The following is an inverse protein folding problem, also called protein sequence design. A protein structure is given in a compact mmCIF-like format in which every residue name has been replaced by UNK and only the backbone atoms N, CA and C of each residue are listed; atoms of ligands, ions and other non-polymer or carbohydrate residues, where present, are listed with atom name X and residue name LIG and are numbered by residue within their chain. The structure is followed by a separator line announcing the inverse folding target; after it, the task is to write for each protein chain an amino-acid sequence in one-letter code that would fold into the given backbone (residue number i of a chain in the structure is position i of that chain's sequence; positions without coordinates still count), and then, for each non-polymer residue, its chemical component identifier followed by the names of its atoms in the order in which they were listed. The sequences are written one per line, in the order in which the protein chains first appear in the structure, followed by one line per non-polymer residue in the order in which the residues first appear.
data_IF_447251737746
#
_entry.id   IF_447251737746
#
_cell.length_a   1.000
_cell.length_b   1.000
_cell.length_c   1.000
_cell.angle_alpha   90.00
_cell.angle_beta   90.00
_cell.angle_gamma   90.00
#
_symmetry.space_group_name_H-M   'P 1'
#
loop_
_entity.id
_entity.type
_entity.pdbx_description
1 polymer ?
#
# COMPACT_ATOMS: atom_id res chain seq x y z
N UNK A 1 -42.39 11.02 -1.46
CA UNK A 1 -41.49 11.88 -1.11
C UNK A 1 -41.53 13.27 -0.89
N UNK A 2 -43.00 13.60 -0.21
CA UNK A 2 -42.99 15.08 0.44
C UNK A 2 -43.14 14.85 2.13
N UNK A 3 -43.06 13.40 2.76
CA UNK A 3 -43.47 13.50 3.73
C UNK A 3 -41.80 13.35 4.75
N UNK A 4 -40.89 13.12 4.48
CA UNK A 4 -39.39 12.90 4.80
C UNK A 4 -39.23 14.57 4.96
N UNK A 5 -39.64 15.26 4.23
CA UNK A 5 -38.70 16.98 4.75
C UNK A 5 -39.23 18.07 5.22
N UNK A 6 -41.11 17.21 6.32
CA UNK A 6 -41.76 18.16 7.18
C UNK A 6 -41.03 17.76 8.52
N UNK A 7 -40.46 16.37 8.94
CA UNK A 7 -39.97 15.89 10.34
C UNK A 7 -38.35 16.70 10.21
N UNK A 8 -37.79 16.76 9.39
CA UNK A 8 -36.33 17.36 9.63
C UNK A 8 -36.37 19.32 10.20
N UNK A 9 -37.37 19.44 8.71
CA UNK A 9 -37.91 21.05 8.98
C UNK A 9 -38.18 21.48 10.43
N UNK A 10 -39.36 21.04 11.25
CA UNK A 10 -39.67 20.81 12.58
C UNK A 10 -38.44 20.73 13.22
N UNK A 11 -37.61 19.56 13.52
CA UNK A 11 -36.85 19.56 14.20
C UNK A 11 -35.54 20.48 14.07
N UNK A 12 -35.05 21.21 12.99
CA UNK A 12 -34.49 22.01 12.97
C UNK A 12 -34.48 23.46 13.36
N UNK A 13 -35.92 23.89 13.37
CA UNK A 13 -36.79 25.12 13.63
C UNK A 13 -36.59 25.23 15.19
N UNK A 14 -36.91 23.79 16.05
CA UNK A 14 -36.22 23.30 17.14
C UNK A 14 -35.40 23.40 17.76
N UNK A 15 -34.11 23.08 17.03
CA UNK A 15 -32.52 23.23 17.33
C UNK A 15 -32.44 24.82 17.51
N UNK A 16 -33.03 25.56 16.44
CA UNK A 16 -32.80 27.25 16.41
C UNK A 16 -33.46 27.48 17.43
N UNK A 17 -34.57 27.48 18.33
CA UNK A 17 -35.44 27.78 19.18
C UNK A 17 -35.01 27.95 20.38
N UNK A 18 -34.23 26.58 20.49
CA UNK A 18 -33.26 26.31 21.89
C UNK A 18 -31.84 27.20 22.04
N UNK A 19 -31.05 27.25 21.21
CA UNK A 19 -29.74 27.82 20.92
C UNK A 19 -29.27 29.32 20.96
N UNK A 20 -30.67 29.99 20.33
CA UNK A 20 -30.12 31.13 19.82
C UNK A 20 -31.36 32.58 19.61
N UNK A 21 -30.74 33.93 19.73
CA UNK A 21 -32.32 34.62 20.14
C UNK A 21 -33.28 34.55 18.70
N UNK A 22 -34.27 35.32 18.96
CA UNK A 22 -35.77 35.59 17.81
C UNK A 22 -34.67 36.11 16.63
N UNK A 23 -33.91 36.90 16.54
CA UNK A 23 -33.39 38.14 15.54
C UNK A 23 -32.22 36.83 14.98
N UNK A 24 -31.55 36.24 14.92
CA UNK A 24 -30.71 35.27 15.26
C UNK A 24 -31.70 34.23 14.36
N UNK A 25 -32.60 33.67 14.83
CA UNK A 25 -33.66 32.40 13.74
C UNK A 25 -34.12 33.17 12.76
N UNK A 26 -34.44 33.98 12.74
CA UNK A 26 -35.28 34.94 11.65
C UNK A 26 -33.99 34.86 10.87
N UNK A 27 -33.02 34.99 10.75
CA UNK A 27 -31.48 35.30 9.66
C UNK A 27 -31.70 33.83 9.37
N UNK A 28 -31.72 32.99 10.50
CA UNK A 28 -31.26 31.43 9.64
C UNK A 28 -32.18 30.85 9.09
N UNK A 29 -33.44 30.65 9.93
CA UNK A 29 -34.86 30.62 8.67
C UNK A 29 -34.58 31.30 6.96
N UNK A 30 -34.46 32.61 7.28
CA UNK A 30 -34.48 32.76 5.79
C UNK A 30 -33.14 32.22 4.81
N UNK A 31 -31.69 31.98 5.41
CA UNK A 31 -30.81 31.59 4.95
C UNK A 31 -31.40 30.06 4.62
N UNK A 32 -31.77 29.10 5.30
CA UNK A 32 -32.42 28.47 5.15
C UNK A 32 -33.26 27.49 3.73
N UNK A 33 -34.20 28.32 4.05
CA UNK A 33 -35.27 28.67 2.80
C UNK A 33 -34.58 29.08 1.21
N UNK A 34 -33.63 30.03 1.47
CA UNK A 34 -32.87 30.81 0.20
C UNK A 34 -32.27 29.34 -0.31
N UNK A 35 -31.28 28.56 1.13
CA UNK A 35 -30.59 27.27 0.19
C UNK A 35 -31.13 26.35 0.05
N UNK A 36 -32.79 26.30 0.30
CA UNK A 36 -33.44 24.60 -0.19
C UNK A 36 -34.00 25.43 -1.68
N UNK A 37 -34.49 26.79 -1.80
CA UNK A 37 -34.84 27.47 -2.98
C UNK A 37 -33.81 26.98 -4.30
N UNK A 38 -32.24 27.92 -3.83
CA UNK A 38 -30.93 27.72 -4.47
C UNK A 38 -30.77 26.04 -5.07
N UNK A 39 -31.11 25.08 -3.98
CA UNK A 39 -30.88 23.51 -4.11
C UNK A 39 -31.84 23.19 -5.60
N UNK A 40 -33.53 23.25 -5.17
CA UNK A 40 -34.26 23.42 -6.32
C UNK A 40 -34.46 23.48 -7.16
N UNK A 41 -33.95 24.88 -7.58
CA UNK A 41 -34.04 25.75 -8.97
C UNK A 41 -33.23 25.77 -9.41
N UNK A 42 -31.99 24.67 -9.04
CA UNK A 42 -30.04 24.12 -9.63
C UNK A 42 -30.64 23.51 -10.65
N UNK A 43 -30.16 23.71 -11.80
CA UNK A 43 -30.67 23.60 -13.49
C UNK A 43 -29.52 22.67 -13.31
N UNK A 44 -29.72 21.45 -13.81
CA UNK A 44 -28.76 20.50 -14.02
C UNK A 44 -28.72 20.16 -15.42
N UNK A 45 -27.65 20.80 -16.11
CA UNK A 45 -27.50 20.73 -17.80
C UNK A 45 -27.31 18.98 -18.09
N UNK A 46 -27.91 18.33 -19.00
CA UNK A 46 -27.92 16.86 -19.26
C UNK A 46 -28.04 16.65 -20.66
N UNK A 47 -26.74 16.45 -21.19
CA UNK A 47 -26.63 15.64 -22.66
C UNK A 47 -27.19 14.26 -22.69
N UNK A 48 -27.60 14.16 -23.75
CA UNK A 48 -28.64 13.06 -23.96
C UNK A 48 -27.77 12.57 -24.74
N UNK A 49 -26.79 11.38 -25.05
CA UNK A 49 -26.44 10.36 -26.35
C UNK A 49 -27.05 9.38 -26.68
N UNK A 50 -28.40 9.50 -27.98
CA UNK A 50 -28.93 8.80 -28.37
C UNK A 50 -28.29 7.84 -29.58
N UNK A 51 -28.12 6.78 -29.08
CA UNK A 51 -27.19 5.49 -30.17
C UNK A 51 -25.78 5.66 -29.75
N UNK A 52 -24.92 5.25 -30.59
CA UNK A 52 -23.59 4.90 -30.33
C UNK A 52 -23.22 3.39 -29.26
N UNK A 53 -21.85 3.71 -29.55
CA UNK A 53 -21.31 2.00 -28.57
C UNK A 53 -20.72 2.86 -26.87
N UNK A 54 -21.02 1.78 -26.13
CA UNK A 54 -20.32 2.40 -25.05
C UNK A 54 -19.19 3.09 -24.82
N UNK A 55 -18.12 2.99 -25.78
CA UNK A 55 -16.69 3.40 -26.00
C UNK A 55 -17.02 5.15 -26.55
N UNK A 56 -18.10 5.54 -27.46
CA UNK A 56 -18.45 6.81 -28.17
C UNK A 56 -18.33 7.49 -26.88
N UNK A 57 -19.41 7.06 -26.18
CA UNK A 57 -20.44 7.65 -25.04
C UNK A 57 -18.72 7.94 -24.19
N UNK A 58 -18.25 6.81 -23.58
CA UNK A 58 -17.11 7.24 -22.69
C UNK A 58 -16.64 8.30 -23.28
N UNK A 59 -15.79 8.70 -24.22
CA UNK A 59 -15.28 9.07 -25.40
C UNK A 59 -15.60 10.64 -24.86
N UNK A 60 -17.02 10.86 -25.19
CA UNK A 60 -17.78 12.09 -25.32
C UNK A 60 -17.66 12.58 -23.90
N UNK A 61 -17.73 11.78 -23.09
CA UNK A 61 -18.07 12.32 -21.80
C UNK A 61 -16.72 12.91 -21.61
N UNK A 62 -15.64 11.92 -21.56
CA UNK A 62 -14.15 12.48 -21.50
C UNK A 62 -14.16 13.78 -21.97
N UNK A 63 -14.41 14.11 -23.05
CA UNK A 63 -14.37 15.30 -23.41
C UNK A 63 -15.03 16.70 -22.99
N UNK A 64 -16.31 16.29 -22.74
CA UNK A 64 -17.03 16.90 -21.81
C UNK A 64 -16.04 17.86 -20.51
N UNK A 65 -16.01 16.61 -19.53
CA UNK A 65 -14.90 17.05 -18.53
C UNK A 65 -13.97 17.26 -18.59
N UNK A 66 -12.89 17.39 -19.62
CA UNK A 66 -11.69 17.65 -20.00
C UNK A 66 -11.78 19.25 -19.33
N UNK A 67 -12.74 20.09 -19.15
CA UNK A 67 -12.22 21.32 -19.15
C UNK A 67 -13.01 21.63 -17.47
N UNK A 68 -12.78 20.73 -16.65
CA UNK A 68 -13.32 20.55 -14.98
C UNK A 68 -12.17 19.68 -14.72
N UNK A 69 -12.85 18.67 -13.53
CA UNK A 69 -11.79 17.66 -13.04
C UNK A 69 -12.08 16.43 -14.23
N UNK A 70 -10.23 15.90 -14.49
CA UNK A 70 -10.41 15.04 -15.54
C UNK A 70 -10.86 13.59 -14.84
N UNK A 71 -11.65 13.18 -15.73
CA UNK A 71 -11.99 11.85 -15.22
C UNK A 71 -10.89 10.83 -15.08
N UNK A 72 -11.13 9.98 -13.94
CA UNK A 72 -9.85 9.32 -13.66
C UNK A 72 -9.74 8.24 -14.65
N UNK A 73 -8.47 7.79 -15.03
CA UNK A 73 -8.62 6.34 -15.21
C UNK A 73 -9.63 4.78 -15.32
N UNK A 74 -9.74 5.24 -13.80
CA UNK A 74 -10.64 4.38 -13.22
C UNK A 74 -11.91 4.33 -13.67
N UNK A 75 -12.65 5.14 -13.51
CA UNK A 75 -14.05 5.77 -13.92
C UNK A 75 -14.12 5.19 -15.19
N UNK A 76 -12.60 5.57 -16.52
CA UNK A 76 -13.01 5.24 -17.70
C UNK A 76 -12.82 3.85 -18.30
N UNK A 77 -12.11 3.24 -17.13
CA UNK A 77 -11.83 1.40 -17.46
C UNK A 77 -13.19 0.69 -16.80
N UNK A 78 -13.51 1.26 -15.54
CA UNK A 78 -14.88 0.08 -15.26
C UNK A 78 -16.03 0.97 -15.86
N UNK A 79 -15.95 1.82 -16.57
CA UNK A 79 -17.44 2.39 -18.02
C UNK A 79 -16.94 1.16 -19.20
N UNK A 80 -15.66 1.14 -19.65
CA UNK A 80 -15.51 0.39 -20.81
C UNK A 80 -14.99 -1.37 -20.48
N UNK A 81 -15.01 -1.52 -19.11
CA UNK A 81 -15.29 -2.85 -18.96
C UNK A 81 -16.61 -3.80 -18.42
N UNK A 82 -17.32 -2.49 -18.14
CA UNK A 82 -18.70 -2.87 -18.33
C UNK A 82 -19.75 -4.02 -18.93
N UNK A 83 -19.99 -5.19 -18.72
CA UNK A 83 -20.39 -6.43 -19.12
C UNK A 83 -21.78 -6.47 -18.54
N UNK A 84 -22.56 -6.11 -19.61
CA UNK A 84 -24.21 -6.53 -18.96
C UNK A 84 -24.53 -7.59 -18.78
N UNK A 85 -24.18 -9.05 -19.69
CA UNK A 85 -23.84 -10.40 -19.44
C UNK A 85 -23.63 -11.15 -18.34
N UNK A 86 -22.25 -10.53 -17.99
CA UNK A 86 -21.52 -11.21 -17.09
C UNK A 86 -21.59 -10.60 -15.39
N UNK A 87 -22.78 -9.50 -15.54
CA UNK A 87 -22.85 -8.65 -14.34
C UNK A 87 -21.19 -8.26 -13.50
N UNK A 88 -20.27 -7.73 -14.47
CA UNK A 88 -18.86 -7.27 -14.20
C UNK A 88 -18.59 -6.13 -13.94
N UNK A 89 -18.35 -5.66 -13.10
CA UNK A 89 -18.63 -4.20 -12.47
C UNK A 89 -17.03 -4.29 -11.97
N UNK A 90 -15.94 -3.63 -12.36
CA UNK A 90 -14.33 -3.07 -12.02
C UNK A 90 -14.30 -2.81 -10.44
N UNK A 91 -15.64 -1.69 -10.80
CA UNK A 91 -15.20 -0.74 -9.06
C UNK A 91 -15.79 -1.93 -8.01
N UNK A 92 -16.92 -2.51 -7.96
CA UNK A 92 -17.28 -3.09 -6.69
C UNK A 92 -16.50 -4.24 -6.54
N UNK A 93 -15.71 -4.95 -7.79
CA UNK A 93 -14.85 -6.10 -7.75
C UNK A 93 -13.31 -5.31 -6.98
N UNK A 94 -13.13 -4.75 -7.42
CA UNK A 94 -12.02 -3.26 -6.33
C UNK A 94 -12.27 -3.49 -4.97
N UNK A 95 -13.64 -3.05 -4.75
CA UNK A 95 -14.15 -2.56 -3.51
C UNK A 95 -14.29 -3.64 -2.50
N UNK A 96 -14.60 -4.98 -3.18
CA UNK A 96 -14.27 -6.44 -2.30
C UNK A 96 -13.38 -6.65 -2.15
N UNK A 97 -12.32 -6.81 -2.77
CA UNK A 97 -10.79 -7.05 -2.98
C UNK A 97 -10.53 -6.38 -1.58
N UNK A 98 -10.80 -4.87 -1.70
CA UNK A 98 -9.95 -4.10 -0.18
C UNK A 98 -10.89 -4.54 0.94
N UNK A 99 -11.91 -4.85 0.55
CA UNK A 99 -12.34 -5.06 1.81
C UNK A 99 -12.02 -6.87 2.79
N UNK A 100 -11.72 -7.57 1.64
CA UNK A 100 -10.67 -8.66 1.84
C UNK A 100 -9.20 -8.45 2.31
N UNK A 101 -8.75 -7.29 1.95
CA UNK A 101 -7.60 -7.43 2.29
C UNK A 101 -6.72 -6.10 3.52
N UNK A 102 -8.40 -5.45 4.68
CA UNK A 102 -8.30 -5.10 5.39
C UNK A 102 -7.96 -6.24 6.74
N UNK A 103 -7.94 -7.52 6.51
CA UNK A 103 -8.03 -7.96 7.23
C UNK A 103 -5.66 -8.56 7.66
N UNK A 104 -5.56 -8.00 6.06
CA UNK A 104 -3.65 -8.05 6.48
C UNK A 104 -3.54 -6.75 6.72
N UNK A 105 -4.29 -5.49 6.93
CA UNK A 105 -3.31 -4.17 7.32
C UNK A 105 -3.56 -3.31 5.81
N UNK A 106 -3.95 -3.77 4.49
CA UNK A 106 -3.84 -3.79 3.36
C UNK A 106 -4.86 -2.62 3.08
N UNK A 107 -5.10 -1.59 3.54
CA UNK A 107 -7.21 -0.41 3.17
C UNK A 107 -6.70 0.29 2.26
N UNK A 108 -5.42 0.69 1.68
CA UNK A 108 -4.94 1.69 0.56
C UNK A 108 -4.17 1.17 -0.20
N UNK A 109 -4.52 -0.01 -1.06
CA UNK A 109 -3.67 -0.36 -2.07
C UNK A 109 -4.13 0.60 -3.20
N UNK A 110 -3.61 1.02 -3.93
CA UNK A 110 -3.55 2.00 -5.02
C UNK A 110 -4.66 1.21 -6.45
N UNK A 111 -5.30 2.08 -6.83
CA UNK A 111 -5.71 1.51 -7.83
C UNK A 111 -4.49 1.32 -9.18
N UNK A 112 -3.81 2.17 -9.59
CA UNK A 112 -2.86 2.44 -10.35
C UNK A 112 -1.71 1.21 -10.39
N UNK A 113 -1.80 0.10 -9.01
CA UNK A 113 -0.70 -1.21 -8.70
C UNK A 113 -1.99 -2.47 -9.20
N UNK A 114 -2.75 -2.44 -8.78
CA UNK A 114 -4.15 -3.28 -9.38
C UNK A 114 -4.18 -3.70 -11.10
N UNK A 115 -4.38 -1.86 -11.48
CA UNK A 115 -4.23 -2.14 -13.30
C UNK A 115 -2.83 -2.61 -13.66
N UNK A 116 -1.49 -2.09 -13.56
CA UNK A 116 -0.31 -2.85 -13.71
C UNK A 116 -0.52 -4.42 -13.05
N UNK A 117 -1.12 -4.59 -11.96
CA UNK A 117 -0.67 -6.20 -12.42
C UNK A 117 -1.83 -7.07 -13.30
N UNK A 118 -3.07 -6.01 -13.52
CA UNK A 118 -4.23 -6.51 -14.59
C UNK A 118 -3.31 -6.30 -16.20
N UNK A 119 -2.72 -5.48 -16.38
CA UNK A 119 -1.81 -5.05 -17.30
C UNK A 119 -0.81 -6.11 -18.11
N UNK A 120 -0.18 -6.77 -16.71
CA UNK A 120 0.88 -7.82 -16.92
C UNK A 120 0.19 -9.46 -17.18
N UNK A 121 -1.09 -9.38 -16.74
CA UNK A 121 -2.20 -11.12 -17.17
C UNK A 121 -2.22 -11.16 -18.75
N UNK A 122 -2.10 -9.66 -19.05
CA UNK A 122 -2.40 -9.59 -20.56
C UNK A 122 -1.00 -9.56 -22.08
N UNK A 123 0.01 -10.25 -21.20
CA UNK A 123 1.22 -10.17 -21.70
C UNK A 123 1.86 -8.87 -21.97
N UNK A 124 1.53 -7.78 -21.45
CA UNK A 124 1.83 -6.86 -21.43
C UNK A 124 2.49 -6.08 -19.99
N UNK A 125 3.58 -5.27 -20.38
CA UNK A 125 4.51 -4.54 -19.29
C UNK A 125 3.88 -3.90 -18.80
N UNK A 126 3.91 -3.69 -17.77
CA UNK A 126 3.19 -2.38 -16.94
C UNK A 126 3.75 -0.95 -17.41
N UNK A 127 5.54 -1.63 -17.29
CA UNK A 127 5.98 -0.34 -17.20
C UNK A 127 5.62 0.82 -18.36
N UNK A 128 5.72 -0.01 -19.28
CA UNK A 128 5.78 0.73 -20.96
C UNK A 128 4.01 1.49 -21.02
N UNK A 129 2.94 1.68 -20.44
CA UNK A 129 2.06 2.45 -20.58
C UNK A 129 0.47 2.49 -19.65
N UNK A 130 0.65 3.55 -19.14
CA UNK A 130 -1.24 3.55 -18.43
C UNK A 130 -1.99 3.58 -19.27
N UNK A 131 -1.61 4.23 -20.37
CA UNK A 131 -3.17 4.28 -21.57
C UNK A 131 -3.68 2.76 -22.03
N UNK A 132 -2.63 1.97 -21.88
CA UNK A 132 -3.00 0.62 -22.21
C UNK A 132 -4.27 0.11 -21.60
N UNK A 133 -4.33 0.00 -20.30
CA UNK A 133 -5.61 -0.60 -19.54
C UNK A 133 -7.16 -0.12 -20.19
N UNK A 134 -7.01 0.53 -20.53
CA UNK A 134 -8.77 1.62 -21.27
C UNK A 134 -8.70 0.13 -22.44
N UNK A 135 -7.75 0.16 -23.02
CA UNK A 135 -7.81 -0.84 -24.60
C UNK A 135 -8.02 -2.09 -24.06
N UNK A 136 -7.09 -2.59 -23.26
CA UNK A 136 -7.54 -3.88 -22.78
C UNK A 136 -9.02 -4.47 -21.99
N UNK A 137 -9.60 -2.93 -21.15
CA UNK A 137 -10.55 -3.15 -20.50
C UNK A 137 -12.09 -3.04 -21.87
N UNK A 138 -11.25 -3.24 -23.03
CA UNK A 138 -12.34 -3.34 -24.07
C UNK A 138 -12.43 -5.32 -24.76
N UNK A 139 -11.71 -5.96 -23.99
CA UNK A 139 -11.47 -7.53 -24.55
C UNK A 139 -12.82 -8.28 -23.93
N UNK A 140 -12.77 -9.02 -24.69
CA UNK A 140 -13.87 -10.08 -23.91
C UNK A 140 -13.27 -10.68 -23.05
N UNK A 141 -12.16 -10.73 -23.13
CA UNK A 141 -11.69 -11.82 -21.66
C UNK A 141 -11.52 -11.13 -20.66
N UNK A 142 -11.14 -9.42 -20.41
CA UNK A 142 -11.16 -8.77 -19.67
C UNK A 142 -11.46 -9.08 -18.24
N UNK A 143 -12.75 -9.90 -17.78
CA UNK A 143 -13.34 -9.57 -16.64
C UNK A 143 -12.78 -11.25 -16.22
N UNK A 144 -12.93 -11.95 -16.31
CA UNK A 144 -11.96 -13.62 -16.32
C UNK A 144 -10.58 -12.94 -15.88
N UNK A 145 -9.80 -12.20 -16.60
CA UNK A 145 -8.35 -12.04 -16.05
C UNK A 145 -8.40 -11.31 -15.01
N UNK A 146 -9.40 -10.02 -14.63
CA UNK A 146 -9.07 -9.28 -13.78
C UNK A 146 -9.32 -10.17 -12.19
N UNK A 147 -10.54 -11.15 -12.41
CA UNK A 147 -11.03 -12.05 -11.46
C UNK A 147 -9.48 -12.82 -11.32
N UNK A 148 -8.73 -13.48 -12.09
CA UNK A 148 -7.76 -14.38 -12.04
C UNK A 148 -6.96 -13.55 -11.12
N UNK A 149 -6.53 -12.46 -11.55
CA UNK A 149 -5.51 -11.27 -11.24
C UNK A 149 -5.70 -10.57 -9.77
N UNK A 150 -7.22 -10.32 -9.62
CA UNK A 150 -7.77 -10.51 -7.76
C UNK A 150 -7.12 -11.36 -7.05
N UNK A 151 -7.27 -12.60 -7.67
CA UNK A 151 -7.21 -13.80 -6.49
C UNK A 151 -5.49 -14.01 -5.92
N UNK A 152 -4.36 -13.85 -7.54
CA UNK A 152 -3.16 -13.21 -7.40
C UNK A 152 -3.06 -12.56 -6.49
N UNK A 153 -3.39 -11.46 -6.26
CA UNK A 153 -3.26 -10.12 -5.27
C UNK A 153 -3.43 -10.66 -4.10
N UNK A 154 -4.47 -11.44 -3.46
CA UNK A 154 -4.86 -12.04 -2.40
C UNK A 154 -3.57 -12.79 -2.19
N UNK A 155 -3.11 -13.66 -3.01
CA UNK A 155 -2.21 -14.62 -2.73
C UNK A 155 -0.67 -13.80 -2.55
N UNK A 156 -0.34 -13.07 -3.11
CA UNK A 156 0.57 -12.23 -3.12
C UNK A 156 0.80 -11.20 -1.50
N UNK A 157 -0.61 -10.67 -1.19
CA UNK A 157 -0.14 -9.93 0.17
C UNK A 157 -0.05 -11.29 1.22
N UNK A 158 -0.56 -12.19 1.10
CA UNK A 158 -1.17 -13.51 1.98
C UNK A 158 0.64 -13.76 2.47
N UNK A 159 1.32 -14.20 1.57
CA UNK A 159 2.39 -14.81 1.19
C UNK A 159 3.54 -13.58 1.84
N UNK A 160 3.30 -11.92 1.36
CA UNK A 160 4.24 -11.06 1.84
C UNK A 160 3.74 -10.04 3.39
N UNK A 161 2.56 -10.82 4.24
CA UNK A 161 2.30 -10.67 5.18
C UNK A 161 2.54 -11.94 6.04
N UNK A 162 2.27 -13.12 5.45
CA UNK A 162 3.02 -14.36 6.26
C UNK A 162 4.16 -14.52 6.69
N UNK A 163 5.05 -14.67 5.29
CA UNK A 163 6.15 -15.20 5.38
C UNK A 163 7.86 -13.44 5.40
N UNK A 164 7.28 -12.45 4.97
CA UNK A 164 7.91 -11.08 5.10
C UNK A 164 7.35 -10.18 6.05
N UNK A 165 6.77 -10.22 6.80
CA UNK A 165 5.89 -9.59 7.60
C UNK A 165 5.32 -8.48 7.65
N UNK A 166 5.26 -8.04 6.15
CA UNK A 166 4.37 -6.92 5.49
C UNK A 166 3.25 -6.76 5.57
N UNK A 167 2.87 -6.34 7.00
CA UNK A 167 2.08 -6.55 7.77
C UNK A 167 0.77 -4.86 8.02
N UNK A 168 1.22 -4.07 7.20
CA UNK A 168 0.64 -2.73 6.53
C UNK A 168 1.18 -2.67 5.28
N UNK A 169 -0.03 -1.79 4.88
CA UNK A 169 0.49 -1.26 2.92
C UNK A 169 1.44 -0.36 3.03
N UNK A 170 1.80 0.11 3.89
CA UNK A 170 2.83 1.72 4.60
C UNK A 170 4.20 0.64 4.33
N UNK A 171 4.23 -0.22 4.90
CA UNK A 171 5.66 -1.09 4.98
C UNK A 171 6.17 -1.33 3.93
N UNK A 172 5.06 -2.13 2.86
CA UNK A 172 5.86 -2.32 1.27
C UNK A 172 6.72 -1.23 1.00
N UNK A 173 8.17 -1.64 0.64
CA UNK A 173 9.15 -1.09 -0.14
C UNK A 173 8.93 -0.52 -1.15
N UNK A 174 8.51 -1.12 -2.33
CA UNK A 174 8.14 -1.00 -3.84
C UNK A 174 6.65 -1.19 -4.02
N UNK A 175 5.52 -0.44 -4.91
CA UNK A 175 4.43 -0.87 -5.30
C UNK A 175 4.64 -1.88 -6.54
N UNK A 176 6.00 -2.19 -7.14
CA UNK A 176 6.43 -2.92 -8.47
C UNK A 176 7.26 -4.70 -7.54
N UNK A 177 7.06 -4.83 -6.30
CA UNK A 177 7.51 -5.95 -5.62
C UNK A 177 6.08 -6.76 -5.44
N UNK A 178 5.00 -5.95 -5.24
CA UNK A 178 3.41 -6.68 -5.31
C UNK A 178 3.19 -6.57 -6.48
N UNK A 179 3.48 -6.46 -7.63
CA UNK A 179 3.39 -6.58 -9.15
C UNK A 179 3.91 -7.51 -9.55
N UNK A 180 5.35 -7.67 -9.28
CA UNK A 180 5.92 -9.17 -9.73
C UNK A 180 5.89 -10.00 -8.85
N UNK A 181 5.40 -10.27 -7.57
CA UNK A 181 4.86 -11.36 -6.78
C UNK A 181 3.26 -11.97 -6.78
N UNK A 182 2.50 -10.68 -7.58
CA UNK A 182 1.21 -11.15 -8.14
C UNK A 182 1.18 -11.87 -9.05
N UNK A 183 1.44 -11.37 -10.07
CA UNK A 183 1.96 -12.00 -11.49
C UNK A 183 2.93 -13.80 -11.12
N UNK A 184 3.35 -13.47 -10.24
CA UNK A 184 4.10 -14.61 -9.59
C UNK A 184 3.04 -16.00 -9.32
N UNK A 185 2.07 -15.32 -8.10
CA UNK A 185 0.85 -15.93 -8.27
C UNK A 185 -0.06 -16.57 -9.37
N UNK A 186 -0.11 -15.71 -9.79
CA UNK A 186 -1.37 -15.70 -11.15
C UNK A 186 -1.11 -16.90 -12.32
N UNK A 187 1.08 -17.15 -12.67
CA UNK A 187 1.24 -17.91 -12.99
C UNK A 187 1.57 -18.99 -12.57
N UNK A 188 1.94 -19.05 -10.96
CA UNK A 188 2.21 -20.21 -10.56
C UNK A 188 1.68 -20.85 -9.38
N UNK A 189 0.69 -22.25 -9.81
CA UNK A 189 -0.70 -22.04 -8.83
C UNK A 189 0.03 -22.94 -7.83
N UNK A 190 1.34 -23.90 -7.67
CA UNK A 190 1.80 -24.03 -6.51
C UNK A 190 3.00 -24.27 -6.32
N UNK A 191 3.61 -22.96 -6.09
CA UNK A 191 4.98 -22.83 -5.41
C UNK A 191 5.94 -23.92 -4.90
N UNK A 192 7.14 -24.08 -5.19
CA UNK A 192 7.87 -25.02 -4.56
C UNK A 192 8.62 -24.17 -3.76
N UNK A 193 8.82 -24.70 -2.29
CA UNK A 193 9.32 -24.45 -1.10
C UNK A 193 10.93 -23.62 -1.73
N UNK A 194 11.51 -23.92 -2.50
CA UNK A 194 12.87 -23.42 -3.47
C UNK A 194 12.20 -21.95 -4.08
N UNK A 195 11.43 -22.41 -4.44
CA UNK A 195 10.33 -21.12 -5.35
C UNK A 195 10.31 -19.62 -4.15
N UNK A 196 9.37 -20.37 -3.23
CA UNK A 196 9.30 -19.12 -2.52
C UNK A 196 10.46 -19.01 -1.60
N UNK A 197 11.18 -19.74 -1.34
CA UNK A 197 12.82 -19.25 -0.53
C UNK A 197 13.60 -18.40 -1.46
N UNK A 198 13.67 -18.17 -2.77
CA UNK A 198 13.75 -17.46 -3.76
C UNK A 198 13.10 -15.99 -4.31
N UNK A 199 11.76 -15.80 -3.81
CA UNK A 199 10.95 -15.23 -3.79
C UNK A 199 11.02 -14.11 -2.18
N UNK A 200 11.66 -14.58 -1.18
CA UNK A 200 11.70 -14.27 0.16
C UNK A 200 13.36 -13.08 -0.58
N UNK A 201 14.10 -14.18 -0.48
CA UNK A 201 15.67 -13.68 -0.90
C UNK A 201 15.38 -12.51 -1.93
N UNK A 202 14.65 -12.33 -2.91
CA UNK A 202 14.57 -11.51 -4.07
C UNK A 202 13.51 -9.70 -3.49
N UNK A 203 12.73 -10.36 -2.87
CA UNK A 203 12.31 -9.00 -2.03
C UNK A 203 13.17 -8.67 -1.00
N UNK A 204 13.82 -9.14 -0.20
CA UNK A 204 15.00 -7.96 0.82
C UNK A 204 16.02 -7.73 0.12
N UNK A 205 16.37 -8.58 -1.01
CA UNK A 205 17.44 -8.01 -2.02
C UNK A 205 17.20 -6.68 -2.69
N UNK A 206 15.80 -6.49 -3.30
CA UNK A 206 15.16 -5.34 -4.08
C UNK A 206 15.21 -4.48 -2.71
N UNK A 207 14.69 -4.63 -1.44
CA UNK A 207 14.51 -3.46 -0.64
C UNK A 207 15.55 -3.18 -0.59
N UNK A 208 16.70 -3.83 0.35
CA UNK A 208 17.77 -3.01 0.90
C UNK A 208 18.07 -2.56 -0.24
N UNK A 209 18.64 -2.74 -1.33
CA UNK A 209 19.94 -2.19 -2.48
C UNK A 209 19.06 -1.32 -3.39
N UNK A 210 17.92 -0.14 -2.92
CA UNK A 210 17.03 0.51 -4.04
C UNK A 210 16.87 -0.45 -5.40
N UNK A 211 17.00 -1.25 -5.51
CA UNK A 211 16.69 -2.01 -6.58
C UNK A 211 16.01 -1.19 -8.06
N UNK A 212 14.53 -0.79 -7.40
CA UNK A 212 13.88 -0.19 -8.62
C UNK A 212 13.68 1.28 -8.83
N UNK A 213 14.66 2.04 -8.00
CA UNK A 213 14.94 3.58 -7.79
C UNK A 213 16.28 3.45 -8.45
N UNK A 214 17.28 2.83 -8.90
CA UNK A 214 18.56 3.23 -9.22
C UNK A 214 18.75 2.37 -11.04
N UNK A 215 17.64 1.92 -10.91
CA UNK A 215 17.39 1.17 -12.78
C UNK A 215 16.71 2.13 -13.25
N UNK A 216 16.78 2.34 -14.57
CA UNK A 216 16.28 3.26 -15.67
C UNK A 216 14.88 2.24 -15.96
N UNK A 217 13.95 2.51 -16.36
CA UNK A 217 13.04 2.02 -17.39
C UNK A 217 13.32 1.12 -17.87
N UNK A 218 14.22 0.95 -19.01
CA UNK A 218 14.88 -0.30 -19.45
C UNK A 218 15.67 -1.55 -19.10
N UNK A 219 16.11 -1.04 -17.84
CA UNK A 219 16.74 -1.61 -16.90
C UNK A 219 15.82 -2.78 -16.03
N UNK A 220 14.39 -1.61 -15.51
CA UNK A 220 13.45 -2.66 -15.07
C UNK A 220 12.81 -3.39 -15.64
N UNK A 221 12.69 -3.31 -17.52
CA UNK A 221 12.24 -4.17 -18.07
C UNK A 221 13.06 -5.57 -18.24
N UNK A 222 14.04 -5.42 -18.08
CA UNK A 222 15.14 -6.43 -18.40
C UNK A 222 14.82 -7.26 -17.17
N UNK A 223 14.72 -6.41 -15.81
CA UNK A 223 14.36 -7.56 -14.31
C UNK A 223 13.32 -7.95 -14.28
N UNK A 224 11.91 -7.63 -15.33
CA UNK A 224 10.79 -8.28 -15.15
C UNK A 224 11.15 -8.96 -16.06
N UNK A 225 11.67 -8.95 -17.27
CA UNK A 225 11.65 -10.29 -18.42
C UNK A 225 12.78 -11.19 -17.50
N UNK A 226 13.66 -11.07 -16.87
CA UNK A 226 14.56 -12.05 -16.11
C UNK A 226 13.67 -13.01 -15.09
N UNK A 227 13.31 -12.01 -14.26
CA UNK A 227 11.66 -12.67 -13.01
C UNK A 227 10.60 -13.25 -13.71
N UNK A 228 10.49 -13.12 -15.49
CA UNK A 228 9.15 -14.24 -16.19
C UNK A 228 10.28 -15.38 -16.02
N UNK A 229 11.24 -15.40 -16.44
CA UNK A 229 12.22 -16.86 -16.55
C UNK A 229 12.38 -17.74 -14.87
N UNK A 230 12.24 -16.72 -14.24
CA UNK A 230 11.93 -17.04 -12.81
C UNK A 230 10.61 -18.15 -12.68
N UNK A 231 9.06 -17.27 -13.22
CA UNK A 231 7.87 -18.01 -13.08
C UNK A 231 7.69 -19.25 -13.72
N UNK A 232 8.70 -18.94 -14.89
CA UNK A 232 8.38 -20.35 -15.94
C UNK A 232 9.58 -21.37 -15.64
N UNK A 233 10.20 -21.71 -14.60
CA UNK A 233 11.31 -22.44 -14.48
C UNK A 233 12.54 -22.46 -15.04
N UNK A 234 12.60 -21.66 -15.49
CA UNK A 234 14.35 -21.02 -16.49
C UNK A 234 15.29 -20.77 -15.87
N UNK A 235 15.17 -20.62 -14.64
CA UNK A 235 16.14 -19.71 -13.71
C UNK A 235 15.68 -19.87 -12.23
N UNK A 236 16.63 -20.29 -11.09
CA UNK A 236 16.37 -20.09 -9.81
C UNK A 236 16.23 -18.97 -9.02
N UNK A 237 17.07 -17.99 -9.52
CA UNK A 237 17.31 -16.90 -9.03
C UNK A 237 16.01 -15.81 -9.76
N UNK A 238 15.53 -15.57 -9.22
CA UNK A 238 14.54 -13.87 -9.88
C UNK A 238 15.34 -12.58 -9.98
N UNK A 239 16.26 -12.44 -9.20
CA UNK A 239 17.18 -11.13 -9.27
C UNK A 239 18.00 -11.35 -10.46
N UNK A 240 17.58 -9.76 -11.47
CA UNK A 240 18.19 -9.28 -12.41
C UNK A 240 19.52 -8.89 -12.32
N UNK A 241 20.60 -9.16 -12.20
CA UNK A 241 21.67 -8.21 -11.77
C UNK A 241 22.55 -7.94 -13.18
N UNK A 242 22.59 -6.53 -13.46
CA UNK A 242 23.09 -6.01 -14.63
C UNK A 242 24.37 -6.17 -15.17
N UNK A 243 25.18 -6.54 -14.05
CA UNK A 243 26.89 -6.75 -14.02
C UNK A 243 27.03 -8.06 -13.39
N UNK A 244 27.37 -8.86 -13.83
CA UNK A 244 27.61 -10.45 -13.46
C UNK A 244 29.02 -10.21 -12.46
N UNK A 245 29.70 -8.77 -12.98
CA UNK A 245 30.89 -8.64 -11.44
C UNK A 245 30.99 -7.83 -10.40
N UNK A 246 29.66 -7.15 -10.45
CA UNK A 246 29.69 -6.46 -8.94
C UNK A 246 28.28 -6.86 -8.19
N UNK A 247 28.31 -6.93 -7.03
CA UNK A 247 27.42 -7.38 -6.12
C UNK A 247 26.38 -6.08 -5.82
N UNK A 248 24.89 -6.58 -5.62
CA UNK A 248 24.13 -5.57 -5.04
C UNK A 248 24.68 -4.83 -3.79
N UNK A 249 24.80 -3.32 -3.76
CA UNK A 249 25.18 -2.92 -2.63
C UNK A 249 23.69 -2.70 -1.34
N UNK A 250 23.68 -2.41 -0.35
CA UNK A 250 23.39 -2.26 0.73
C UNK A 250 23.39 -0.88 1.05
N UNK A 251 22.02 0.11 0.58
CA UNK A 251 21.96 1.70 0.50
C UNK A 251 22.12 2.24 1.69
N UNK A 252 23.07 3.60 2.24
CA UNK A 252 23.63 3.81 3.41
C UNK A 252 22.25 4.32 4.62
N UNK A 253 22.28 4.31 5.99
CA UNK A 253 21.43 4.30 6.78
C UNK A 253 20.66 5.73 6.50
N UNK A 254 19.22 5.73 6.45
CA UNK A 254 18.39 7.02 6.26
C UNK A 254 19.11 8.10 7.67
N UNK A 255 18.45 9.12 7.25
CA UNK A 255 18.42 10.40 8.52
C UNK A 255 17.71 10.42 9.16
N UNK A 256 16.19 10.04 8.52
CA UNK A 256 14.78 9.62 9.29
C UNK A 256 14.04 8.69 9.27
N UNK A 257 13.36 8.11 9.76
CA UNK A 257 12.45 6.74 9.32
C UNK A 257 11.50 7.47 9.15
N UNK A 258 10.61 7.02 7.79
CA UNK A 258 9.03 7.51 7.94
C UNK A 258 8.59 6.61 6.71
N UNK A 259 7.12 6.45 6.63
CA UNK A 259 7.06 5.55 5.20
C UNK A 259 6.79 6.14 3.91
N UNK A 260 7.47 7.06 3.51
CA UNK A 260 7.79 7.83 2.32
C UNK A 260 9.41 6.91 1.99
N UNK A 261 9.96 6.85 2.77
CA UNK A 261 11.49 6.44 2.28
C UNK A 261 11.54 4.72 1.88
N UNK A 262 11.73 4.22 1.04
CA UNK A 262 12.29 2.79 0.81
C UNK A 262 13.20 2.27 1.67
N UNK A 263 14.37 3.24 2.05
CA UNK A 263 15.54 2.39 2.91
C UNK A 263 15.08 2.21 4.23
N UNK A 264 13.97 3.22 4.92
CA UNK A 264 13.16 3.63 6.20
C UNK A 264 12.25 2.23 6.41
N UNK A 265 11.54 1.96 5.37
CA UNK A 265 10.72 0.75 5.20
C UNK A 265 11.50 -0.55 5.33
N UNK A 266 12.77 -1.08 4.84
CA UNK A 266 13.27 -1.83 4.63
C UNK A 266 13.96 -2.08 5.74
N UNK A 267 14.40 -1.32 7.16
CA UNK A 267 14.86 -1.55 8.21
C UNK A 267 13.86 -1.74 8.85
N UNK A 268 12.58 -1.37 9.04
CA UNK A 268 11.83 -1.42 9.51
C UNK A 268 11.14 -2.70 9.72
N UNK A 269 10.95 -3.37 8.20
CA UNK A 269 10.25 -4.79 8.38
C UNK A 269 11.83 -5.31 8.75
N UNK A 270 13.09 -5.40 8.72
CA UNK A 270 13.92 -6.01 9.39
C UNK A 270 13.52 -6.21 11.07
N UNK A 271 13.75 -5.11 11.46
CA UNK A 271 13.44 -4.85 12.74
C UNK A 271 12.55 -6.06 13.21
N UNK A 272 10.80 -5.97 12.77
CA UNK A 272 10.12 -6.32 12.58
C UNK A 272 10.14 -8.40 12.57
N UNK A 273 11.18 -8.56 11.61
CA UNK A 273 11.02 -10.04 11.56
C UNK A 273 12.29 -10.33 12.34
N UNK A 274 13.10 -9.55 13.11
CA UNK A 274 14.06 -9.75 13.78
C UNK A 274 13.41 -10.17 15.21
N UNK A 275 12.00 -9.65 16.12
CA UNK A 275 11.33 -9.11 16.78
C UNK A 275 10.76 -10.38 16.90
N UNK A 276 9.96 -10.79 15.95
CA UNK A 276 8.90 -12.33 15.11
C UNK A 276 9.77 -13.43 15.32
N UNK A 277 11.20 -13.37 14.68
CA UNK A 277 11.83 -14.59 15.06
C UNK A 277 12.64 -15.22 16.37
N UNK A 278 12.15 -14.37 17.41
CA UNK A 278 12.22 -14.30 18.63
C UNK A 278 11.27 -14.97 19.71
N UNK A 279 9.91 -14.50 19.49
CA UNK A 279 8.98 -14.62 20.06
C UNK A 279 7.93 -15.46 18.60
N UNK A 280 7.14 -16.57 19.80
CA UNK A 280 6.02 -17.08 19.15
C UNK A 280 4.81 -16.12 19.29
N UNK A 281 4.53 -15.82 17.71
CA UNK A 281 3.50 -14.94 17.77
C UNK A 281 2.00 -15.83 17.65
N UNK A 282 1.17 -15.54 18.54
CA UNK A 282 -0.74 -16.05 18.13
C UNK A 282 -1.13 -15.06 17.05
N UNK A 283 -1.70 -15.66 15.95
CA UNK A 283 -1.85 -15.26 15.04
C UNK A 283 -3.47 -14.52 14.40
N UNK A 284 -3.88 -14.31 15.80
CA UNK A 284 -5.46 -14.21 16.22
C UNK A 284 -5.75 -12.78 15.62
N UNK A 285 -4.77 -11.41 15.87
CA UNK A 285 -5.10 -10.54 15.29
C UNK A 285 -4.38 -9.51 14.67
N UNK A 286 -3.98 -9.72 12.85
CA UNK A 286 -2.49 -9.61 12.53
C UNK A 286 -2.83 -8.10 11.89
N UNK A 287 -3.54 -7.31 12.01
CA UNK A 287 -3.82 -5.88 11.21
C UNK A 287 -3.11 -4.79 12.25
N UNK A 288 -2.18 -4.18 11.43
CA UNK A 288 -1.43 -2.78 11.46
C UNK A 288 -0.01 -2.72 12.40
N UNK A 289 0.78 -1.87 12.18
CA UNK A 289 1.83 -1.87 13.09
C UNK A 289 1.77 -0.29 13.04
N UNK A 290 2.02 0.24 14.38
CA UNK A 290 2.82 1.59 14.44
C UNK A 290 4.05 1.71 15.02
N UNK A 291 4.67 3.18 14.27
CA UNK A 291 5.83 3.57 14.85
C UNK A 291 6.38 4.41 16.09
N UNK A 292 6.01 4.12 16.85
CA UNK A 292 6.43 4.70 18.26
C UNK A 292 8.22 5.33 18.20
N UNK A 293 8.33 6.47 18.55
CA UNK A 293 9.37 7.18 18.71
C UNK A 293 9.80 7.19 20.13
N UNK A 294 10.98 6.94 20.43
CA UNK A 294 11.42 7.27 22.13
C UNK A 294 11.34 8.90 22.51
N UNK A 295 11.60 9.44 21.34
CA UNK A 295 11.53 11.18 21.84
C UNK A 295 11.07 11.27 20.59
N UNK A 296 10.85 12.86 20.40
CA UNK A 296 10.01 13.35 19.20
C UNK A 296 11.37 13.92 18.55
N UNK A 297 11.17 14.51 17.13
CA UNK A 297 12.20 14.69 16.67
C UNK A 297 13.77 14.13 16.30
N UNK A 298 14.10 12.99 16.90
CA UNK A 298 15.06 11.62 17.00
C UNK A 298 15.41 11.28 15.89
N UNK A 299 16.80 11.09 15.80
CA UNK A 299 17.51 9.85 14.13
C UNK A 299 16.61 8.75 14.36
N UNK A 300 16.79 8.10 13.04
CA UNK A 300 16.41 6.66 13.00
C UNK A 300 16.88 5.94 13.93
N UNK A 301 18.10 5.56 14.49
CA UNK A 301 18.23 5.31 16.29
C UNK A 301 17.21 5.08 17.33
N UNK A 302 16.26 6.21 17.51
CA UNK A 302 15.70 6.03 18.68
C UNK A 302 14.50 5.63 18.33
N UNK A 303 14.12 4.92 17.13
CA UNK A 303 12.69 4.14 16.55
C UNK A 303 12.33 2.63 17.32
N UNK A 304 11.13 2.68 17.49
CA UNK A 304 10.81 1.43 17.76
C UNK A 304 9.18 1.35 17.08
N UNK A 305 9.57 -0.06 16.13
CA UNK A 305 8.56 -0.34 15.95
C UNK A 305 7.75 -1.38 16.57
N UNK A 306 6.27 -1.37 17.00
CA UNK A 306 5.42 -2.07 17.46
C UNK A 306 4.10 -2.39 16.75
N UNK A 307 4.22 -3.82 16.82
CA UNK A 307 2.41 -3.86 16.22
C UNK A 307 1.07 -3.28 16.88
N UNK A 308 0.18 -3.21 16.47
CA UNK A 308 -0.89 -2.40 16.48
C UNK A 308 -1.66 -3.24 18.11
N UNK A 309 -1.11 -4.17 18.23
CA UNK A 309 -1.80 -5.28 19.67
C UNK A 309 -1.20 -4.78 20.40
N UNK A 310 0.07 -4.43 20.81
CA UNK A 310 1.34 -4.07 21.38
C UNK A 310 1.12 -1.86 21.54
N UNK A 311 0.37 -1.61 20.49
CA UNK A 311 0.31 -0.10 20.48
C UNK A 311 -0.38 0.20 22.18
N UNK A 312 -0.99 -0.71 22.62
CA UNK A 312 -1.93 -0.21 23.84
C UNK A 312 -0.96 0.56 25.41
N UNK A 313 0.39 0.31 24.93
CA UNK A 313 1.16 0.67 25.18
C UNK A 313 1.74 2.12 24.83
N UNK A 314 1.05 3.66 25.77
CA UNK A 314 1.20 4.54 25.02
C UNK A 314 2.63 5.09 24.68
N UNK A 315 3.52 4.54 26.05
CA UNK A 315 4.79 5.24 26.02
C UNK A 315 5.67 3.53 25.80
N UNK A 316 6.51 3.75 24.63
CA UNK A 316 6.92 3.00 24.20
C UNK A 316 8.60 2.44 25.32
N UNK A 317 9.18 3.42 26.29
CA UNK A 317 9.74 3.28 27.26
C UNK A 317 9.30 2.14 28.38
N UNK A 318 8.16 2.44 28.91
CA UNK A 318 7.16 1.46 29.11
C UNK A 318 7.28 0.37 29.19
N UNK A 319 6.74 0.15 27.14
CA UNK A 319 6.46 -1.05 27.52
C UNK A 319 7.90 -1.82 26.97
N UNK A 320 8.99 -1.09 27.03
CA UNK A 320 10.65 -2.10 27.00
C UNK A 320 11.10 -2.53 28.21
N UNK A 321 10.54 -1.52 29.06
CA UNK A 321 10.98 -2.06 30.80
C UNK A 321 10.17 -3.04 31.15
N UNK A 322 8.99 -3.13 30.86
CA UNK A 322 8.34 -4.32 31.05
C UNK A 322 8.54 -5.62 29.79
N UNK A 323 9.08 -5.79 29.12
CA UNK A 323 9.56 -6.44 28.14
C UNK A 323 10.20 -7.47 28.70
N UNK A 324 10.39 -8.81 28.81
CA UNK A 324 10.93 -9.99 29.69
C UNK A 324 12.02 -9.46 28.42
N UNK A 325 12.55 -9.45 26.79
CA UNK A 325 13.10 -9.58 26.49
C UNK A 325 13.54 -8.33 25.01
N UNK A 326 13.69 -6.94 26.10
CA UNK A 326 14.28 -5.87 25.30
C UNK A 326 14.86 -5.93 24.10
N UNK A 327 15.85 -7.11 23.66
CA UNK A 327 16.65 -7.60 22.90
C UNK A 327 16.40 -7.51 21.47
N UNK A 328 14.52 -7.67 21.60
CA UNK A 328 13.95 -8.02 20.16
C UNK A 328 13.68 -6.90 19.43
N UNK A 329 14.04 -6.22 20.14
CA UNK A 329 13.99 -4.60 19.60
C UNK A 329 15.39 -3.97 19.25
N UNK A 330 16.39 -4.99 19.48
CA UNK A 330 17.82 -3.97 19.15
C UNK A 330 18.33 -2.65 20.53
N UNK A 331 17.62 -2.93 21.31
CA UNK A 331 17.69 -2.08 23.04
C UNK A 331 17.75 -3.03 23.71
N UNK A 332 18.39 -2.58 25.11
CA UNK A 332 18.12 -3.30 26.58
C UNK A 332 18.17 -1.86 27.50
N UNK A 333 17.55 -1.80 28.70
CA UNK A 333 16.83 -1.35 29.92
C UNK A 333 18.30 -0.31 29.77
N UNK A 334 19.53 -0.73 30.25
CA UNK A 334 20.56 0.59 30.38
C UNK A 334 20.55 1.54 28.95
N UNK A 335 20.29 0.93 28.25
CA UNK A 335 21.04 1.47 26.99
C UNK A 335 19.27 2.81 26.70
N UNK A 336 18.44 1.84 27.26
CA UNK A 336 17.08 3.24 27.44
C UNK A 336 17.30 4.42 28.36
N UNK A 337 17.75 3.70 29.51
CA UNK A 337 18.09 4.69 30.40
C UNK A 337 19.56 5.87 30.14
N UNK A 338 20.32 5.63 29.53
CA UNK A 338 21.59 6.45 28.76
C UNK A 338 20.73 7.28 27.79
N UNK A 339 19.98 6.78 26.98
CA UNK A 339 19.86 7.44 25.81
C UNK A 339 18.49 9.11 26.54
N UNK A 340 17.65 8.22 27.50
CA UNK A 340 16.69 9.77 28.12
C UNK A 340 17.47 10.29 29.27
N UNK A 341 18.63 10.26 29.56
CA UNK A 341 19.51 10.76 30.29
C UNK A 341 20.57 11.71 29.52
N UNK A 342 20.47 11.86 27.89
CA UNK A 342 20.73 12.69 27.20
C UNK A 342 22.22 12.38 26.46
N UNK A 343 22.54 10.78 26.72
CA UNK A 343 24.06 10.01 26.09
C UNK A 343 23.66 9.91 24.58
N UNK A 344 24.45 10.81 23.89
CA UNK A 344 24.62 11.05 22.54
C UNK A 344 24.90 9.73 22.14
N UNK A 345 25.99 9.01 23.18
CA UNK A 345 26.83 7.72 22.90
C UNK A 345 25.42 6.68 22.66
N UNK A 346 24.74 6.43 23.29
CA UNK A 346 23.98 5.35 23.78
C UNK A 346 23.14 5.67 22.34
N UNK A 347 22.31 6.87 22.13
CA UNK A 347 22.06 6.27 19.94
C UNK A 347 23.00 5.97 19.50
N UNK A 348 24.11 6.51 19.22
CA UNK A 348 25.05 5.81 18.68
C UNK A 348 25.48 4.24 18.38
N UNK A 349 25.46 3.73 19.85
CA UNK A 349 25.30 2.36 20.10
C UNK A 349 24.17 1.53 19.94
N UNK A 350 23.29 2.45 19.84
CA UNK A 350 21.69 1.38 19.23
C UNK A 350 21.65 1.17 17.70
N UNK A 351 22.51 2.33 17.14
CA UNK A 351 22.59 2.35 15.75
C UNK A 351 23.06 1.39 14.98
N UNK A 352 24.46 1.29 15.73
CA UNK A 352 25.51 0.73 15.73
C UNK A 352 25.13 -1.03 15.62
N UNK A 353 23.99 -1.16 16.37
CA UNK A 353 23.59 -2.71 16.97
C UNK A 353 22.68 -2.73 15.99
N UNK A 354 21.45 -2.16 15.17
CA UNK A 354 20.82 -2.17 14.09
C UNK A 354 21.65 -2.82 13.23
N UNK A 355 22.41 -1.85 13.16
CA UNK A 355 23.28 -1.83 11.09
C UNK A 355 24.00 -3.18 11.64
N UNK A 356 25.05 -3.66 12.42
CA UNK A 356 25.55 -5.16 12.89
C UNK A 356 24.05 -5.85 12.31
N UNK A 357 23.07 -6.06 12.91
CA UNK A 357 22.12 -7.06 12.93
C UNK A 357 21.56 -7.02 11.67
N UNK A 358 21.55 -6.23 10.26
CA UNK A 358 21.82 -6.02 8.70
C UNK A 358 22.43 -6.04 8.33
N UNK A 359 23.63 -6.39 8.42
CA UNK A 359 24.79 -6.43 8.05
C UNK A 359 25.17 -8.39 7.62
N UNK A 360 24.44 -8.80 9.06
CA UNK A 360 24.84 -10.48 9.39
C UNK A 360 23.52 -10.88 8.59
N UNK A 361 22.60 -10.22 8.23
CA UNK A 361 21.26 -10.45 7.51
C UNK A 361 21.52 -9.92 5.88
N UNK A 362 21.87 -9.14 5.73
CA UNK A 362 22.48 -8.51 3.77
C UNK A 362 23.31 -9.70 3.72
N UNK A 363 24.89 -10.31 4.66
CA UNK A 363 25.72 -11.12 3.93
C UNK A 363 25.06 -12.57 4.05
N UNK A 364 24.03 -12.98 4.63
CA UNK A 364 23.14 -14.18 4.39
C UNK A 364 22.66 -14.32 2.70
N UNK A 365 22.12 -12.79 2.71
CA UNK A 365 21.49 -12.66 1.56
C UNK A 365 22.17 -12.43 -0.20
N UNK A 366 24.10 -12.76 -0.29
CA UNK A 366 24.86 -12.01 -0.98
C UNK A 366 25.09 -10.99 -0.79
N UNK A 367 24.48 -9.79 0.00
CA UNK A 367 24.94 -8.58 -0.36
C UNK A 367 25.99 -7.87 0.17
N UNK A 368 26.48 -6.92 -0.72
CA UNK A 368 27.87 -6.05 0.18
C UNK A 368 27.21 -4.97 0.67
N UNK A 369 27.98 -4.97 2.10
CA UNK A 369 27.77 -4.00 3.09
C UNK A 369 29.41 -2.90 2.99
N UNK A 370 28.84 -1.75 3.05
CA UNK A 370 30.17 -0.99 3.45
C UNK A 370 29.90 -0.57 4.23
N UNK A 371 30.57 -0.30 5.45
CA UNK A 371 30.80 0.39 6.63
C UNK A 371 31.89 -0.14 7.65
#
# INVERSE_FOLDING_TARGET
MVEGNTSYRITFILLLYNSFSESQIEIYLDRYEKLGTTIIDYQLPSIDIIGGAIDEAVEIFSRVNSRGKDISTDWMVSALSYDKSSSFRLGDEISRLSDELTYFGWNNLKRDVIFNCIINSFGKYYIDQSKKIEQLAKQRDFPDKARVVFLGIKKAIKFLFEELLVVDDKLLPYNNQLVFVTDFFVQVESPSLEQLKALKNWFWQTSLTNYFTVYSLSKQRLAYNHFQKFIKGETLIPLYNHSSFEKLKVTDWPSKINFGSVRAKSILLLLLNHSNNLESYSSDNPSGCDIHYLFDNYPASTMILLRSERSKFKDPVTFIENCNNPWLYVIDLQLIKRMLNGDVNATAERQFNILQLEKSFSKKLGLEYFH
#
